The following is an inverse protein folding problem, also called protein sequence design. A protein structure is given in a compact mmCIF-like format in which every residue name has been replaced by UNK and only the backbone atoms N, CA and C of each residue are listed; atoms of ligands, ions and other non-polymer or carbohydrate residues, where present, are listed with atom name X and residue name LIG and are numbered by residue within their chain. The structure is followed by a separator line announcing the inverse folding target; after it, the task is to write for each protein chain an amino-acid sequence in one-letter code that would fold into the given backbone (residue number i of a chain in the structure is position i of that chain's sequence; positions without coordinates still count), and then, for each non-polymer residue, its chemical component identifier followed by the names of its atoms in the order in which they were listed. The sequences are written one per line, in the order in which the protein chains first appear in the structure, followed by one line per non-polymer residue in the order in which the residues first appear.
data_IF_577962049984
#
_entry.id   IF_577962049984
#
_cell.length_a   1.000
_cell.length_b   1.000
_cell.length_c   1.000
_cell.angle_alpha   90.00
_cell.angle_beta   90.00
_cell.angle_gamma   90.00
#
_symmetry.space_group_name_H-M   'P 1'
#
loop_
_entity.id
_entity.type
_entity.pdbx_description
1 polymer ?
#
# COMPACT_ATOMS: atom_id res chain seq x y z
N UNK A 1 -39.29 53.95 27.23
CA UNK A 1 -38.81 52.24 26.40
C UNK A 1 -38.79 52.30 24.81
N UNK A 2 -37.56 52.57 24.45
CA UNK A 2 -37.43 52.13 23.24
C UNK A 2 -37.32 51.26 22.40
N UNK A 3 -37.91 51.43 21.61
CA UNK A 3 -38.48 50.29 20.69
C UNK A 3 -37.20 49.97 19.95
N UNK A 4 -36.35 48.86 20.27
CA UNK A 4 -35.17 48.51 19.50
C UNK A 4 -35.78 48.14 18.09
N UNK A 5 -35.26 48.40 17.15
CA UNK A 5 -35.20 48.04 15.60
C UNK A 5 -34.39 46.10 15.51
N UNK A 6 -35.46 45.44 15.73
CA UNK A 6 -34.73 44.28 15.85
C UNK A 6 -34.61 43.38 14.47
N UNK A 7 -33.58 43.53 13.47
CA UNK A 7 -33.09 43.49 12.02
C UNK A 7 -33.73 42.03 11.89
N UNK A 8 -33.81 41.60 10.79
CA UNK A 8 -34.29 39.81 10.80
C UNK A 8 -32.83 39.27 10.99
N UNK A 9 -31.28 39.29 10.68
CA UNK A 9 -30.46 38.38 10.65
C UNK A 9 -30.00 38.18 12.22
N UNK A 10 -30.43 39.06 13.07
CA UNK A 10 -30.48 39.07 14.33
C UNK A 10 -31.32 37.97 15.58
N UNK A 11 -32.45 37.88 15.25
CA UNK A 11 -33.71 37.15 15.32
C UNK A 11 -33.08 35.79 14.74
N UNK A 12 -32.72 35.62 13.69
CA UNK A 12 -32.20 34.34 13.08
C UNK A 12 -31.23 33.53 14.17
N UNK A 13 -30.42 34.60 14.55
CA UNK A 13 -28.65 33.89 15.05
C UNK A 13 -29.54 33.65 16.44
N UNK A 14 -29.96 34.34 17.46
CA UNK A 14 -30.33 34.10 18.57
C UNK A 14 -31.71 32.73 18.68
N UNK A 15 -32.50 32.70 17.44
CA UNK A 15 -33.24 31.64 17.89
C UNK A 15 -32.53 30.42 17.31
N UNK A 16 -31.40 30.44 16.54
CA UNK A 16 -30.43 28.97 16.48
C UNK A 16 -30.17 28.75 18.17
N UNK A 17 -29.48 29.60 18.28
CA UNK A 17 -28.51 29.28 19.92
C UNK A 17 -29.73 29.18 20.89
N UNK A 18 -30.86 29.03 20.71
CA UNK A 18 -32.43 29.14 21.78
C UNK A 18 -32.27 27.52 21.43
N UNK A 19 -32.59 27.45 20.19
CA UNK A 19 -32.79 25.72 19.69
C UNK A 19 -31.14 24.96 20.35
N UNK A 20 -30.41 25.50 19.91
CA UNK A 20 -28.93 24.66 20.08
C UNK A 20 -28.81 24.08 22.05
N UNK A 21 -29.47 25.72 22.77
CA UNK A 21 -28.76 25.25 24.19
C UNK A 21 -30.48 24.67 24.52
N UNK A 22 -31.69 24.73 24.09
CA UNK A 22 -32.59 24.45 24.80
C UNK A 22 -33.14 23.02 24.18
N UNK A 23 -32.64 22.17 23.17
CA UNK A 23 -32.71 21.02 22.92
C UNK A 23 -34.21 20.82 22.78
N UNK A 24 -35.21 19.48 23.37
CA UNK A 24 -36.41 19.27 23.12
C UNK A 24 -37.52 20.18 24.53
N UNK A 25 -37.37 21.41 24.54
CA UNK A 25 -38.08 22.23 25.04
C UNK A 25 -38.05 23.45 24.07
N UNK A 26 -37.09 23.46 23.11
CA UNK A 26 -36.89 24.85 22.05
C UNK A 26 -38.05 25.07 21.32
N UNK A 27 -38.93 24.29 21.10
CA UNK A 27 -40.46 24.71 20.49
C UNK A 27 -41.20 25.73 21.23
N UNK A 28 -40.87 25.74 22.63
CA UNK A 28 -42.07 26.52 23.32
C UNK A 28 -41.37 28.02 23.87
N UNK A 29 -39.50 27.79 24.19
CA UNK A 29 -38.80 28.39 23.99
C UNK A 29 -39.07 29.55 23.39
N UNK A 30 -38.75 29.28 22.08
CA UNK A 30 -38.62 29.88 20.74
C UNK A 30 -40.05 30.53 20.60
N UNK A 31 -40.80 30.01 20.67
CA UNK A 31 -42.43 30.55 20.40
C UNK A 31 -42.50 31.40 21.50
N UNK A 32 -41.99 31.49 23.08
CA UNK A 32 -42.24 32.72 23.66
C UNK A 32 -41.63 33.85 23.35
N UNK A 33 -39.96 33.43 22.76
CA UNK A 33 -39.24 34.70 22.47
C UNK A 33 -39.76 35.43 21.56
N UNK A 34 -40.29 34.49 20.44
CA UNK A 34 -40.95 35.10 18.89
C UNK A 34 -42.40 36.05 19.49
N UNK A 35 -43.24 35.67 20.13
CA UNK A 35 -43.84 36.15 20.84
C UNK A 35 -43.84 38.04 21.89
N UNK A 36 -42.78 37.84 22.14
CA UNK A 36 -42.12 38.67 22.87
C UNK A 36 -41.50 40.07 22.49
N UNK A 37 -40.48 39.62 20.68
CA UNK A 37 -40.25 40.30 20.14
C UNK A 37 -40.97 40.96 19.24
N UNK A 38 -42.00 39.87 18.29
CA UNK A 38 -42.52 40.24 17.20
C UNK A 38 -43.94 40.28 17.53
N UNK A 39 -44.34 40.23 18.81
CA UNK A 39 -45.86 40.69 19.13
C UNK A 39 -46.54 41.88 19.48
N UNK A 40 -45.44 42.95 19.80
CA UNK A 40 -45.76 44.28 19.57
C UNK A 40 -45.45 44.53 17.66
N UNK A 41 -45.58 44.13 16.83
CA UNK A 41 -45.46 44.27 15.19
C UNK A 41 -47.14 44.29 14.92
N UNK A 42 -47.67 45.29 13.57
CA UNK A 42 -48.88 44.84 13.19
C UNK A 42 -48.73 43.37 12.21
N UNK A 43 -49.58 42.61 12.80
CA UNK A 43 -50.04 41.33 11.63
C UNK A 43 -49.42 41.47 10.27
N UNK A 44 -49.33 42.45 9.35
CA UNK A 44 -48.53 42.26 8.11
C UNK A 44 -47.26 42.20 7.94
N UNK A 45 -46.77 42.82 9.36
CA UNK A 45 -45.47 42.78 9.84
C UNK A 45 -44.52 41.67 10.27
N UNK A 46 -45.52 40.83 10.96
CA UNK A 46 -45.50 39.71 11.71
C UNK A 46 -45.25 38.66 10.74
N UNK A 47 -45.87 38.48 9.90
CA UNK A 47 -45.93 37.66 8.37
C UNK A 47 -45.01 37.69 8.27
N UNK A 48 -44.83 39.48 7.44
CA UNK A 48 -43.04 39.30 6.26
C UNK A 48 -42.23 39.12 7.11
N UNK A 49 -41.64 39.16 9.00
CA UNK A 49 -40.84 38.60 9.76
C UNK A 49 -40.54 37.27 9.71
N UNK A 50 -41.93 36.77 9.62
CA UNK A 50 -41.73 35.00 9.91
C UNK A 50 -41.46 34.60 8.55
N UNK A 51 -41.77 35.27 6.99
CA UNK A 51 -41.48 34.32 5.99
C UNK A 51 -39.99 34.54 5.34
N UNK A 52 -39.28 35.84 6.31
CA UNK A 52 -38.33 36.48 5.48
C UNK A 52 -37.09 35.43 6.59
N UNK A 53 -37.49 34.86 7.90
CA UNK A 53 -36.89 34.42 8.76
C UNK A 53 -36.87 32.32 8.58
N UNK A 54 -38.19 32.37 7.97
CA UNK A 54 -38.50 30.60 7.31
C UNK A 54 -37.13 30.82 5.88
N UNK A 55 -37.11 31.92 4.88
CA UNK A 55 -36.07 31.65 3.67
C UNK A 55 -34.76 31.54 3.97
N UNK A 56 -34.39 32.54 5.46
CA UNK A 56 -32.94 31.70 6.02
C UNK A 56 -32.72 30.91 6.60
N UNK A 57 -34.10 30.21 7.17
CA UNK A 57 -33.64 28.94 7.80
C UNK A 57 -33.36 27.47 6.52
N UNK A 58 -34.50 27.91 5.52
CA UNK A 58 -34.64 26.95 4.70
C UNK A 58 -33.29 27.18 3.61
N UNK A 59 -32.57 28.51 3.36
CA UNK A 59 -31.34 28.38 2.70
C UNK A 59 -29.87 27.84 2.96
N UNK A 60 -29.88 27.48 4.59
CA UNK A 60 -28.74 27.12 5.44
C UNK A 60 -28.80 25.88 5.52
N UNK A 61 -29.99 25.17 5.34
CA UNK A 61 -30.34 23.68 5.51
C UNK A 61 -29.94 23.27 3.99
N UNK A 62 -29.94 24.03 2.75
CA UNK A 62 -29.29 23.34 1.60
C UNK A 62 -28.06 23.52 0.87
N UNK A 63 -27.44 24.27 1.94
CA UNK A 63 -25.74 24.34 1.38
C UNK A 63 -25.51 22.79 2.21
N UNK A 64 -25.73 22.56 3.64
CA UNK A 64 -25.48 21.60 4.55
C UNK A 64 -25.66 20.19 3.77
N UNK A 65 -26.69 20.04 3.09
CA UNK A 65 -27.39 18.46 2.47
C UNK A 65 -26.39 18.58 1.55
N UNK A 66 -26.11 19.62 0.67
CA UNK A 66 -25.50 19.39 -0.54
C UNK A 66 -23.77 19.28 -0.15
N UNK A 67 -23.36 19.41 0.67
CA UNK A 67 -22.14 18.92 1.07
C UNK A 67 -22.34 18.11 1.54
N UNK A 68 -22.91 17.45 2.37
CA UNK A 68 -22.99 16.10 2.68
C UNK A 68 -23.41 14.94 1.52
N UNK A 69 -24.14 15.28 0.20
CA UNK A 69 -24.42 14.49 -0.69
C UNK A 69 -22.96 13.97 -1.49
N UNK A 70 -22.46 15.37 -1.35
CA UNK A 70 -21.16 15.50 -2.58
C UNK A 70 -20.02 14.50 -1.77
N UNK A 71 -19.88 14.19 -0.15
CA UNK A 71 -19.12 13.57 0.04
C UNK A 71 -19.28 11.62 0.45
N UNK A 72 -20.76 11.87 0.47
CA UNK A 72 -21.35 10.51 0.40
C UNK A 72 -20.91 9.74 -1.41
N UNK A 73 -21.45 11.09 -2.28
CA UNK A 73 -21.03 10.53 -3.83
C UNK A 73 -19.79 10.50 -4.21
N UNK A 74 -18.71 10.88 -3.37
CA UNK A 74 -17.18 9.90 -3.80
C UNK A 74 -17.12 9.25 -3.15
N UNK A 75 -17.43 8.81 -1.81
CA UNK A 75 -17.23 7.67 -1.30
C UNK A 75 -17.69 6.48 -1.96
N UNK A 76 -19.17 6.82 -2.57
CA UNK A 76 -19.70 5.58 -3.72
C UNK A 76 -18.90 5.34 -4.82
N UNK A 77 -18.51 6.54 -5.33
CA UNK A 77 -18.11 5.91 -6.67
C UNK A 77 -16.02 5.62 -6.14
N UNK A 78 -15.49 5.60 -5.00
CA UNK A 78 -14.86 4.86 -4.75
C UNK A 78 -14.82 3.93 -4.52
N UNK A 79 -15.59 3.31 -3.64
CA UNK A 79 -16.30 2.03 -3.59
C UNK A 79 -16.54 1.22 -4.60
N UNK A 80 -17.15 1.61 -5.83
CA UNK A 80 -17.29 1.05 -7.43
C UNK A 80 -16.03 0.78 -7.60
N UNK A 81 -15.24 1.89 -7.84
CA UNK A 81 -13.68 1.81 -8.38
C UNK A 81 -12.90 0.40 -8.15
N UNK A 82 -13.03 0.34 -6.62
CA UNK A 82 -12.30 -0.86 -5.65
C UNK A 82 -12.97 -2.12 -6.05
N UNK A 83 -14.49 -2.31 -5.58
CA UNK A 83 -15.29 -3.55 -5.65
C UNK A 83 -15.53 -3.94 -6.50
N UNK A 84 -15.71 -2.98 -7.70
CA UNK A 84 -15.97 -3.19 -9.61
C UNK A 84 -17.97 -3.82 -9.28
N UNK A 85 -18.37 -3.31 -8.47
CA UNK A 85 -19.77 -3.92 -8.30
C UNK A 85 -20.30 -2.09 -7.25
N UNK A 86 -21.75 -2.40 -8.21
CA UNK A 86 -22.16 -0.78 -7.82
C UNK A 86 -22.88 -1.30 -6.27
N UNK A 87 -22.07 -0.66 -4.93
CA UNK A 87 -22.49 -0.90 -4.13
C UNK A 87 -23.89 0.22 -3.92
N UNK A 88 -25.23 -0.16 -3.19
CA UNK A 88 -25.94 0.85 -3.18
C UNK A 88 -25.35 2.41 -2.23
N UNK A 89 -25.86 3.39 -2.15
CA UNK A 89 -25.33 4.47 -1.71
C UNK A 89 -25.97 4.60 0.11
N UNK A 90 -26.95 3.42 0.33
CA UNK A 90 -27.55 3.10 1.55
C UNK A 90 -26.26 2.19 2.57
N UNK A 91 -26.13 1.30 1.60
CA UNK A 91 -24.78 0.62 2.98
C UNK A 91 -23.26 1.32 2.78
N UNK A 92 -22.92 2.43 2.18
CA UNK A 92 -21.51 3.10 2.24
C UNK A 92 -21.06 4.27 2.95
N UNK A 93 -22.74 4.67 3.61
CA UNK A 93 -22.31 5.40 5.23
C UNK A 93 -22.13 4.68 6.70
N UNK A 94 -22.18 3.81 6.33
CA UNK A 94 -21.62 2.83 7.54
C UNK A 94 -20.32 3.09 7.69
N UNK A 95 -19.43 3.70 8.89
CA UNK A 95 -18.30 3.85 9.83
C UNK A 95 -18.05 2.35 9.90
N UNK A 96 -18.52 1.19 9.90
CA UNK A 96 -18.01 0.29 9.97
C UNK A 96 -17.37 -0.13 8.34
N UNK A 97 -18.35 -0.05 7.65
CA UNK A 97 -17.59 0.00 5.98
C UNK A 97 -16.58 0.48 5.68
N UNK A 98 -16.26 1.32 6.53
CA UNK A 98 -14.99 2.17 6.13
C UNK A 98 -13.98 2.23 6.55
N UNK A 99 -14.21 1.52 8.22
CA UNK A 99 -13.17 1.08 9.00
C UNK A 99 -12.76 -0.35 8.60
N UNK A 100 -13.42 -1.28 7.83
CA UNK A 100 -13.24 -1.99 7.52
C UNK A 100 -12.08 -2.34 6.05
N UNK A 101 -12.68 -1.21 5.16
CA UNK A 101 -11.70 -0.49 3.92
C UNK A 101 -10.57 -0.21 4.76
N UNK A 102 -10.38 0.49 5.41
CA UNK A 102 -8.84 1.33 5.88
C UNK A 102 -8.21 0.11 6.88
N UNK A 103 -9.09 -0.73 7.27
CA UNK A 103 -8.04 -2.13 7.87
C UNK A 103 -7.60 -3.08 6.76
N UNK A 104 -8.29 -2.97 5.37
CA UNK A 104 -8.11 -4.22 4.44
C UNK A 104 -6.75 -3.20 3.41
N UNK A 105 -7.13 -1.65 3.14
CA UNK A 105 -5.66 -0.97 2.84
C UNK A 105 -4.47 -1.17 3.88
N UNK A 106 -4.52 -1.14 4.80
CA UNK A 106 -3.32 -1.05 6.27
C UNK A 106 -3.05 -2.74 6.01
N UNK A 107 -3.91 -3.61 5.55
CA UNK A 107 -3.28 -4.98 5.67
C UNK A 107 -2.49 -5.12 4.52
N UNK A 108 -2.55 -4.18 3.58
CA UNK A 108 -2.14 -4.32 2.02
C UNK A 108 -1.17 -3.88 1.51
N UNK A 109 -0.78 -2.47 2.57
CA UNK A 109 0.09 -1.65 2.55
C UNK A 109 1.28 -1.78 3.61
N UNK A 110 1.01 -2.64 4.64
CA UNK A 110 1.87 -3.65 5.51
C UNK A 110 2.60 -4.62 4.60
N UNK A 111 1.97 -5.77 4.03
CA UNK A 111 2.17 -6.20 3.37
C UNK A 111 3.72 -5.92 2.20
N UNK A 112 2.93 -4.92 1.30
CA UNK A 112 3.85 -4.51 0.35
C UNK A 112 5.06 -3.75 0.98
N UNK A 113 5.08 -3.25 2.05
CA UNK A 113 6.33 -3.07 2.89
C UNK A 113 7.50 -3.97 3.46
N UNK A 114 6.67 -5.08 4.27
CA UNK A 114 7.28 -6.63 4.34
C UNK A 114 7.80 -6.79 3.32
N UNK A 115 6.92 -7.13 2.04
CA UNK A 115 7.73 -7.49 0.78
C UNK A 115 9.05 -6.85 0.12
N UNK A 116 8.59 -5.68 0.40
CA UNK A 116 9.77 -4.57 -0.35
C UNK A 116 11.25 -5.05 0.41
N UNK A 117 10.64 -4.68 2.07
CA UNK A 117 12.01 -4.60 3.18
C UNK A 117 12.38 -6.06 3.01
N UNK A 118 11.60 -7.34 3.15
CA UNK A 118 12.18 -8.64 2.31
C UNK A 118 13.40 -8.92 1.30
N UNK A 119 12.47 -8.09 -0.34
CA UNK A 119 13.58 -8.03 -0.99
C UNK A 119 14.89 -7.14 -1.15
N UNK A 120 14.86 -5.58 -0.40
CA UNK A 120 15.99 -5.05 -0.10
C UNK A 120 16.88 -5.84 0.91
N UNK A 121 17.08 -6.73 1.69
CA UNK A 121 17.50 -7.19 3.03
C UNK A 121 17.65 -8.40 2.15
N UNK A 122 17.28 -9.17 1.30
CA UNK A 122 17.79 -10.75 0.93
C UNK A 122 18.31 -10.47 -0.60
N UNK A 123 18.06 -9.92 -1.33
CA UNK A 123 18.29 -9.38 -2.60
C UNK A 123 19.30 -8.60 -2.98
N UNK A 124 19.09 -7.08 -1.88
CA UNK A 124 20.03 -6.12 -2.56
C UNK A 124 20.69 -6.16 -1.10
N UNK A 125 20.68 -6.47 -0.19
CA UNK A 125 22.22 -6.31 1.25
C UNK A 125 22.18 -5.18 1.46
N UNK A 126 20.95 -4.44 1.07
CA UNK A 126 20.78 -2.65 1.52
C UNK A 126 19.29 -2.49 2.14
N UNK A 127 19.68 -1.71 3.37
CA UNK A 127 18.23 -1.40 3.71
C UNK A 127 17.91 -0.20 2.86
N UNK A 128 17.80 -0.01 1.99
CA UNK A 128 17.07 1.14 1.22
C UNK A 128 15.67 1.83 2.31
N UNK A 129 15.97 2.81 2.04
CA UNK A 129 15.14 4.09 2.64
C UNK A 129 13.76 3.42 3.56
N UNK A 130 13.36 3.17 4.95
CA UNK A 130 12.40 2.88 5.69
C UNK A 130 10.95 3.64 4.95
N UNK A 131 10.94 4.68 4.00
CA UNK A 131 9.73 5.04 4.04
C UNK A 131 8.41 4.18 3.43
N UNK A 132 7.57 4.15 4.77
CA UNK A 132 6.30 2.83 4.25
C UNK A 132 6.06 3.73 3.04
N UNK A 133 5.35 2.84 2.73
CA UNK A 133 4.48 3.40 1.25
C UNK A 133 3.31 4.12 1.70
N UNK A 134 2.36 4.63 2.91
CA UNK A 134 2.21 5.52 4.08
C UNK A 134 2.64 6.73 3.91
N UNK A 135 4.03 6.69 4.65
CA UNK A 135 4.72 7.81 4.21
C UNK A 135 4.51 8.64 2.76
N UNK A 136 5.07 7.93 2.06
CA UNK A 136 4.63 8.30 0.67
C UNK A 136 3.73 8.62 -0.09
N UNK A 137 2.89 8.34 0.26
CA UNK A 137 1.12 8.59 -0.10
C UNK A 137 1.39 9.56 0.63
N UNK A 138 1.20 9.84 1.87
CA UNK A 138 1.03 11.21 2.63
C UNK A 138 1.78 12.63 2.08
N UNK A 139 2.84 12.01 1.66
CA UNK A 139 4.30 13.59 1.59
C UNK A 139 3.53 13.62 -0.25
N UNK A 140 2.99 13.01 -1.04
CA UNK A 140 2.23 13.11 -2.36
C UNK A 140 0.74 14.21 -2.31
N UNK A 141 -0.02 14.54 -1.05
CA UNK A 141 -0.35 14.87 -1.02
C UNK A 141 -0.76 16.19 -0.15
N UNK A 142 0.66 15.96 0.57
CA UNK A 142 1.04 17.68 0.83
C UNK A 142 1.82 18.07 0.05
N UNK A 143 2.29 17.83 -0.94
CA UNK A 143 3.45 18.27 -1.52
C UNK A 143 3.35 18.00 -2.93
N UNK A 144 3.46 18.80 -4.11
CA UNK A 144 3.59 18.50 -5.39
C UNK A 144 4.72 17.87 -5.89
N UNK A 145 6.04 17.12 -4.60
CA UNK A 145 7.46 16.68 -5.07
C UNK A 145 7.57 14.71 -5.86
N UNK A 146 8.29 14.72 -6.31
CA UNK A 146 8.61 13.95 -6.64
C UNK A 146 9.02 12.50 -6.02
N UNK A 147 8.00 12.47 -5.27
CA UNK A 147 8.07 11.11 -4.30
C UNK A 147 7.46 10.05 -5.22
N UNK A 148 8.41 8.87 -5.03
CA UNK A 148 7.75 7.59 -6.09
C UNK A 148 6.22 7.14 -5.74
N UNK A 149 5.44 7.11 -7.04
CA UNK A 149 4.59 6.85 -6.76
C UNK A 149 4.33 4.87 -6.58
N UNK A 150 3.35 4.89 -5.90
CA UNK A 150 2.99 3.23 -5.61
C UNK A 150 3.43 2.37 -6.85
N UNK A 151 3.30 2.74 -8.02
CA UNK A 151 3.55 2.40 -9.03
C UNK A 151 4.74 2.15 -8.94
N UNK A 152 5.70 3.08 -8.96
CA UNK A 152 7.08 2.83 -8.44
C UNK A 152 7.71 1.75 -7.54
N UNK A 153 7.03 1.34 -6.30
CA UNK A 153 7.09 0.46 -5.69
C UNK A 153 6.53 -1.25 -6.49
N UNK A 154 5.78 -0.84 -6.82
CA UNK A 154 5.16 -2.17 -7.87
C UNK A 154 6.26 -2.19 -8.85
N UNK A 155 6.84 -1.90 -9.83
CA UNK A 155 7.50 -1.82 -10.58
C UNK A 155 8.95 -2.15 -9.84
N UNK A 156 9.78 -1.74 -9.05
CA UNK A 156 10.32 -2.53 -8.25
C UNK A 156 10.10 -3.59 -7.88
N UNK A 157 9.51 -4.16 -7.60
CA UNK A 157 8.75 -5.18 -6.82
C UNK A 157 8.71 -6.51 -8.10
N UNK A 158 8.21 -6.08 -9.43
CA UNK A 158 8.37 -6.64 -10.78
C UNK A 158 9.86 -6.78 -10.91
N UNK A 159 10.93 -5.64 -10.73
CA UNK A 159 11.86 -5.60 -11.40
C UNK A 159 12.84 -6.71 -10.68
N UNK A 160 12.26 -6.97 -9.01
CA UNK A 160 13.35 -7.60 -7.92
C UNK A 160 12.72 -9.14 -8.39
N UNK A 161 11.76 -9.76 -8.67
CA UNK A 161 11.35 -10.85 -8.83
C UNK A 161 11.76 -11.12 -10.42
N UNK A 162 12.05 -10.37 -11.30
CA UNK A 162 12.83 -10.54 -12.81
C UNK A 162 13.97 -10.77 -12.63
N UNK A 163 14.99 -10.19 -12.32
CA UNK A 163 16.32 -10.08 -11.75
C UNK A 163 16.62 -11.50 -10.90
N UNK A 164 15.96 -11.86 -9.41
CA UNK A 164 15.80 -12.69 -8.58
C UNK A 164 15.56 -14.47 -9.90
N UNK A 165 14.70 -14.52 -10.53
CA UNK A 165 14.30 -15.55 -11.47
C UNK A 165 15.68 -15.64 -12.39
N UNK A 166 16.05 -14.39 -13.16
CA UNK A 166 17.24 -15.05 -13.99
C UNK A 166 18.47 -15.13 -13.11
N UNK A 167 19.21 -14.78 -11.75
CA UNK A 167 20.08 -14.95 -11.07
C UNK A 167 20.06 -16.01 -10.64
N UNK A 168 18.70 -16.75 -10.55
CA UNK A 168 18.42 -18.43 -9.95
C UNK A 168 19.14 -19.49 -11.13
N UNK A 169 18.43 -18.84 -12.07
CA UNK A 169 19.02 -19.50 -13.41
C UNK A 169 20.18 -19.84 -13.58
N UNK A 170 21.24 -18.54 -13.82
CA UNK A 170 22.48 -18.63 -13.97
C UNK A 170 23.01 -18.94 -12.92
N UNK A 171 22.77 -19.06 -11.29
CA UNK A 171 23.35 -19.91 -10.10
C UNK A 171 23.08 -21.15 -10.67
N UNK A 172 21.84 -21.73 -10.83
CA UNK A 172 21.65 -23.32 -10.90
C UNK A 172 22.62 -23.56 -12.69
N UNK A 173 22.30 -22.81 -13.53
CA UNK A 173 23.28 -23.49 -15.07
C UNK A 173 25.34 -23.79 -13.87
N UNK A 174 25.40 -22.38 -14.02
CA UNK A 174 26.59 -22.23 -13.07
C UNK A 174 27.46 -23.21 -12.72
N UNK A 175 26.66 -23.99 -11.55
CA UNK A 175 26.87 -25.05 -10.51
C UNK A 175 26.18 -26.52 -11.06
N UNK A 176 25.35 -26.71 -11.80
CA UNK A 176 25.55 -27.86 -12.87
C UNK A 176 26.72 -27.49 -13.68
N UNK A 177 26.79 -26.71 -14.11
CA UNK A 177 27.94 -26.84 -15.49
C UNK A 177 29.71 -26.83 -14.71
N UNK A 178 29.77 -26.75 -13.32
CA UNK A 178 30.66 -27.32 -11.98
C UNK A 178 30.54 -28.77 -11.73
N UNK A 179 29.36 -29.50 -11.48
CA UNK A 179 29.31 -30.74 -11.68
C UNK A 179 29.31 -31.59 -12.64
N UNK A 180 28.97 -30.64 -13.63
CA UNK A 180 29.47 -31.56 -15.13
C UNK A 180 30.79 -32.11 -15.41
N UNK A 181 31.54 -30.69 -15.27
CA UNK A 181 32.78 -30.56 -15.14
C UNK A 181 33.72 -31.43 -14.39
N UNK A 182 33.33 -31.14 -13.14
CA UNK A 182 33.91 -32.17 -12.21
C UNK A 182 33.91 -33.87 -12.40
N UNK A 183 32.62 -34.09 -12.79
CA UNK A 183 32.59 -35.48 -13.55
C UNK A 183 33.14 -35.79 -14.92
N UNK A 184 33.54 -34.58 -15.58
CA UNK A 184 33.84 -34.77 -17.43
C UNK A 184 34.89 -36.21 -17.28
N UNK A 185 34.65 -36.68 -18.24
CA UNK A 185 35.80 -37.95 -18.37
C UNK A 185 37.37 -37.39 -18.62
N UNK A 186 37.08 -36.63 -19.46
CA UNK A 186 38.53 -35.52 -20.08
C UNK A 186 39.51 -34.88 -18.42
N UNK A 187 38.64 -34.43 -18.23
CA UNK A 187 39.12 -34.47 -17.26
C UNK A 187 39.46 -34.87 -15.88
N UNK A 188 38.91 -36.10 -15.49
CA UNK A 188 39.19 -37.26 -15.26
C UNK A 188 40.34 -38.10 -15.27
N UNK A 189 40.53 -38.41 -17.19
CA UNK A 189 41.75 -38.59 -17.68
C UNK A 189 43.04 -37.99 -17.80
N UNK A 190 42.51 -36.75 -17.74
CA UNK A 190 44.06 -35.66 -17.32
C UNK A 190 44.20 -35.70 -15.99
N UNK A 191 43.12 -35.63 -14.89
CA UNK A 191 43.84 -35.67 -13.02
C UNK A 191 44.58 -36.97 -12.80
N UNK A 192 44.38 -37.92 -13.76
CA UNK A 192 45.72 -38.92 -13.55
C UNK A 192 47.10 -38.84 -14.10
N UNK A 193 47.59 -38.01 -13.96
CA UNK A 193 48.70 -37.64 -14.43
C UNK A 193 49.91 -38.44 -13.58
N UNK A 194 50.89 -39.40 -14.42
CA UNK A 194 52.24 -40.14 -13.76
C UNK A 194 51.62 -41.52 -13.54
N UNK A 195 50.71 -42.08 -13.84
CA UNK A 195 50.24 -43.73 -14.18
C UNK A 195 51.09 -44.80 -14.41
N UNK A 196 52.04 -45.13 -14.72
CA UNK A 196 52.63 -46.10 -15.11
C UNK A 196 51.75 -47.44 -15.52
N UNK A 197 50.50 -47.34 -15.44
CA UNK A 197 49.42 -48.23 -15.20
C UNK A 197 49.19 -47.96 -17.00
N UNK A 198 48.92 -49.43 -17.92
CA UNK A 198 48.19 -49.30 -18.96
C UNK A 198 47.57 -50.42 -18.86
N UNK A 199 46.01 -50.11 -20.11
CA UNK A 199 44.99 -51.41 -20.36
C UNK A 199 44.19 -51.18 -18.88
N UNK A 200 43.61 -51.93 -18.13
CA UNK A 200 42.86 -52.84 -17.42
C UNK A 200 43.37 -52.15 -15.88
N UNK A 201 44.67 -51.29 -15.68
CA UNK A 201 44.66 -50.80 -14.26
C UNK A 201 44.89 -49.38 -14.30
N UNK A 202 44.27 -49.29 -15.64
CA UNK A 202 44.46 -47.59 -16.05
C UNK A 202 42.98 -47.39 -15.98
N UNK A 203 41.78 -48.37 -16.28
CA UNK A 203 40.90 -48.31 -16.44
C UNK A 203 40.18 -48.42 -14.94
N UNK A 204 40.91 -49.21 -13.96
CA UNK A 204 40.39 -48.85 -12.46
C UNK A 204 40.66 -47.85 -11.61
N UNK A 205 42.13 -47.20 -12.11
CA UNK A 205 42.14 -45.67 -12.00
C UNK A 205 41.37 -44.87 -12.17
N UNK A 206 41.00 -44.72 -13.14
CA UNK A 206 39.73 -44.06 -13.77
C UNK A 206 38.71 -44.10 -13.09
N UNK A 207 38.50 -45.15 -12.48
CA UNK A 207 37.22 -45.32 -12.25
C UNK A 207 37.35 -45.23 -10.66
N UNK A 208 38.40 -45.54 -9.77
CA UNK A 208 38.14 -44.98 -8.95
C UNK A 208 38.56 -43.75 -8.08
N UNK A 209 39.10 -42.66 -9.03
CA UNK A 209 38.97 -41.05 -9.24
C UNK A 209 38.03 -40.73 -9.40
N UNK A 210 36.74 -41.34 -10.15
CA UNK A 210 35.20 -40.88 -10.60
C UNK A 210 34.92 -41.29 -9.50
N UNK A 211 34.43 -42.68 -8.91
CA UNK A 211 33.81 -43.02 -7.34
C UNK A 211 34.25 -41.87 -6.40
N UNK A 212 35.39 -41.28 -6.26
CA UNK A 212 35.57 -40.51 -5.20
C UNK A 212 34.87 -38.88 -5.74
N UNK A 213 34.92 -38.14 -6.75
CA UNK A 213 34.35 -37.36 -7.08
C UNK A 213 33.03 -37.25 -6.77
N UNK A 214 32.47 -38.21 -6.97
CA UNK A 214 30.59 -38.65 -7.40
C UNK A 214 30.63 -38.52 -6.13
N UNK A 215 31.46 -39.31 -4.80
CA UNK A 215 31.33 -39.27 -3.27
C UNK A 215 31.44 -38.19 -2.97
N UNK A 216 32.03 -37.35 -3.42
CA UNK A 216 32.47 -35.64 -2.66
C UNK A 216 30.96 -35.50 -3.05
N UNK A 217 30.65 -35.28 -4.46
CA UNK A 217 29.29 -34.22 -4.64
C UNK A 217 28.07 -34.66 -4.11
N UNK A 218 27.83 -36.17 -3.95
CA UNK A 218 26.58 -36.83 -3.29
C UNK A 218 26.94 -36.32 -1.57
N UNK A 219 27.73 -35.87 -0.79
CA UNK A 219 28.11 -36.12 0.25
C UNK A 219 27.77 -34.25 0.16
N UNK A 220 28.19 -33.12 -0.88
CA UNK A 220 27.61 -32.09 -0.38
C UNK A 220 26.39 -31.77 -1.03
N UNK A 221 25.75 -32.38 -1.62
CA UNK A 221 24.25 -32.37 -1.95
C UNK A 221 23.56 -33.31 -0.56
N UNK A 222 23.67 -34.01 0.14
CA UNK A 222 23.52 -34.89 1.15
C UNK A 222 23.38 -33.84 2.75
N UNK A 223 24.66 -32.56 2.39
CA UNK A 223 24.70 -32.11 3.60
C UNK A 223 24.57 -30.78 3.40
N UNK A 224 23.80 -30.78 2.30
CA UNK A 224 23.48 -29.00 1.76
C UNK A 224 24.63 -28.02 1.34
N UNK A 225 25.74 -28.27 1.54
CA UNK A 225 26.66 -27.58 1.03
C UNK A 225 26.72 -27.57 -0.16
N UNK A 226 26.18 -27.77 -1.46
CA UNK A 226 25.76 -27.96 -2.71
C UNK A 226 24.84 -26.40 -3.17
N UNK A 227 23.57 -26.18 -2.38
CA UNK A 227 22.58 -25.66 -2.08
C UNK A 227 23.10 -24.41 -1.18
N UNK A 228 24.12 -24.47 -0.16
CA UNK A 228 24.80 -23.21 0.35
C UNK A 228 25.74 -22.23 -0.68
N UNK A 229 26.04 -22.99 -1.71
CA UNK A 229 27.01 -22.78 -2.85
C UNK A 229 25.90 -22.17 -3.89
N UNK A 230 25.39 -22.77 -4.17
CA UNK A 230 24.30 -22.62 -4.86
C UNK A 230 23.23 -21.35 -4.43
N UNK A 231 23.00 -20.61 -3.40
CA UNK A 231 22.45 -19.85 -2.61
C UNK A 231 23.62 -18.53 -2.80
N UNK A 232 24.89 -19.05 -2.41
CA UNK A 232 25.95 -17.33 -2.22
C UNK A 232 26.03 -17.42 -4.10
N UNK A 233 26.40 -18.35 -4.93
CA UNK A 233 25.75 -17.76 -6.56
C UNK A 233 24.76 -16.97 -6.87
N UNK A 234 24.04 -17.51 -6.29
CA UNK A 234 22.67 -16.63 -6.59
C UNK A 234 22.40 -15.37 -6.15
N UNK A 235 22.80 -15.23 -4.50
CA UNK A 235 23.08 -13.94 -4.23
C UNK A 235 24.13 -12.62 -4.50
N UNK A 236 25.38 -13.40 -4.95
CA UNK A 236 26.04 -12.93 -5.81
C UNK A 236 25.79 -12.37 -7.31
N UNK A 237 25.07 -13.13 -8.42
CA UNK A 237 24.43 -12.55 -9.24
C UNK A 237 23.46 -11.86 -8.77
N UNK A 238 22.47 -11.39 -8.34
CA UNK A 238 21.24 -10.81 -7.89
C UNK A 238 22.11 -9.21 -7.49
N UNK A 239 23.40 -9.51 -6.75
CA UNK A 239 23.87 -7.87 -6.91
C UNK A 239 25.03 -7.30 -7.63
N UNK A 240 25.01 -8.10 -8.12
CA UNK A 240 25.84 -7.76 -9.50
C UNK A 240 24.33 -7.17 -11.04
N UNK A 241 23.72 -7.83 -11.31
CA UNK A 241 22.58 -7.90 -11.88
C UNK A 241 22.09 -6.33 -11.65
N UNK A 242 22.07 -6.03 -9.66
CA UNK A 242 21.47 -4.71 -9.42
C UNK A 242 22.18 -3.64 -9.97
N UNK A 243 24.01 -4.02 -9.53
CA UNK A 243 24.51 -2.53 -9.81
C UNK A 243 24.41 -2.53 -11.21
N UNK A 244 24.05 -3.46 -11.95
CA UNK A 244 24.29 -2.83 -13.50
C UNK A 244 23.21 -2.05 -14.06
N UNK A 245 22.41 -2.39 -13.27
CA UNK A 245 21.48 -1.42 -13.73
C UNK A 245 20.91 -0.49 -12.74
N UNK A 246 21.27 -0.10 -11.71
CA UNK A 246 21.69 1.27 -10.59
C UNK A 246 23.18 2.04 -11.26
N UNK A 247 23.40 1.47 -11.72
CA UNK A 247 24.86 1.94 -12.02
C UNK A 247 24.52 3.02 -13.53
N UNK A 248 23.18 3.03 -14.22
CA UNK A 248 22.69 3.78 -15.01
C UNK A 248 21.73 4.46 -14.88
N UNK A 249 22.21 5.30 -14.03
CA UNK A 249 21.73 6.80 -13.79
C UNK A 249 22.49 7.78 -14.39
#
# INVERSE_FOLDING_TARGET
MTPTTTSPPILAAEVKKMVHEAGPNAEVVVEAYLEKEIGSLSHEKKVEALDRLIAQFQGDRGAVTKARDLDTSLVAKLFSMLLGERVGEVDIASEEVIERLATSLNTVFDSLNELISGINATLMGRVSGTETIRFVIGSQLDQQDEAKSLEGYVDQIKEAFAIAHQAFKDAAMTKMGEILGELDPKKIEESAEGGLKFGPLRKAELFDIFQDKHRTLRNWLETGLLTEALMREFERICQRLYQEKGGKK
#
